data_IF_083850665333
#
_entry.id   IF_083850665333
#
_cell.length_a   1.000
_cell.length_b   1.000
_cell.length_c   1.000
_cell.angle_alpha   90.00
_cell.angle_beta   90.00
_cell.angle_gamma   90.00
#
_symmetry.space_group_name_H-M   'P 1'
#
loop_
_entity.id
_entity.type
_entity.pdbx_description
1 polymer ?
#
# COMPACT_ATOMS: atom_id res chain seq x y z
N UNK A 1 15.26 -17.20 -32.98
CA UNK A 1 15.05 -15.31 -32.97
C UNK A 1 14.97 -15.06 -31.79
N UNK A 2 15.42 -13.85 -31.29
CA UNK A 2 15.58 -13.60 -29.77
C UNK A 2 14.35 -12.61 -29.49
N UNK A 3 13.39 -13.16 -28.62
CA UNK A 3 12.41 -12.02 -28.35
C UNK A 3 13.02 -11.21 -26.77
N UNK A 4 13.12 -9.76 -27.12
CA UNK A 4 13.52 -8.40 -26.41
C UNK A 4 12.95 -8.88 -24.55
N UNK A 5 13.15 -8.99 -23.81
CA UNK A 5 12.69 -8.79 -22.07
C UNK A 5 12.03 -7.71 -21.98
N UNK A 6 12.37 -5.87 -23.00
CA UNK A 6 11.92 -5.07 -22.30
C UNK A 6 9.71 -4.98 -22.23
N UNK A 7 9.16 -5.99 -22.80
CA UNK A 7 7.78 -5.35 -23.03
C UNK A 7 7.00 -5.87 -21.81
N UNK A 8 7.90 -6.62 -20.81
CA UNK A 8 6.99 -6.76 -19.47
C UNK A 8 7.10 -6.13 -18.65
N UNK A 9 7.78 -4.75 -18.53
CA UNK A 9 8.28 -3.65 -17.64
C UNK A 9 7.38 -3.00 -17.13
N UNK A 10 6.85 -2.56 -18.21
CA UNK A 10 5.60 -1.51 -18.42
C UNK A 10 3.82 -2.36 -17.85
N UNK A 11 4.09 -3.39 -18.00
CA UNK A 11 2.47 -4.30 -17.32
C UNK A 11 2.82 -4.25 -15.43
N UNK A 12 3.76 -4.75 -15.32
CA UNK A 12 3.94 -5.12 -13.64
C UNK A 12 3.91 -3.95 -12.64
N UNK A 13 4.04 -2.43 -13.66
CA UNK A 13 3.24 -0.64 -12.42
C UNK A 13 1.82 -0.99 -12.38
N UNK A 14 1.10 -1.50 -13.46
CA UNK A 14 -0.18 -1.65 -13.55
C UNK A 14 -0.78 -2.34 -12.31
N UNK A 15 0.01 -3.57 -12.26
CA UNK A 15 -1.20 -4.77 -11.59
C UNK A 15 -0.90 -4.90 -10.07
N UNK A 16 -0.65 -3.50 -9.72
CA UNK A 16 -0.84 -3.35 -8.03
C UNK A 16 -2.23 -2.70 -7.78
N UNK A 17 -2.62 -2.00 -8.87
CA UNK A 17 -4.13 -1.26 -8.80
C UNK A 17 -5.02 -1.34 -9.64
N UNK A 18 -5.13 -2.80 -10.18
CA UNK A 18 -6.23 -3.29 -10.54
C UNK A 18 -6.30 -4.29 -10.91
N UNK A 19 -6.80 -5.36 -9.86
CA UNK A 19 -7.95 -6.39 -9.85
C UNK A 19 -9.22 -6.06 -8.96
N UNK A 20 -9.86 -5.35 -10.02
CA UNK A 20 -11.30 -5.10 -10.07
C UNK A 20 -11.85 -4.85 -11.76
N UNK A 21 -11.77 -5.61 -12.33
CA UNK A 21 -13.05 -6.08 -13.57
C UNK A 21 -12.24 -7.17 -14.06
N UNK A 22 -13.16 -8.19 -14.26
CA UNK A 22 -13.22 -8.80 -14.85
C UNK A 22 -14.32 -9.75 -15.21
N UNK A 23 -15.25 -9.45 -15.94
CA UNK A 23 -16.66 -10.23 -16.31
C UNK A 23 -17.89 -10.46 -17.39
N UNK A 24 -17.79 -11.11 -18.89
CA UNK A 24 -18.96 -10.86 -19.72
C UNK A 24 -18.95 -10.47 -20.79
N UNK A 25 -18.55 -10.98 -21.75
CA UNK A 25 -18.79 -10.61 -23.29
C UNK A 25 -19.87 -11.94 -23.39
N UNK A 26 -20.80 -11.13 -23.74
CA UNK A 26 -21.90 -12.37 -24.58
C UNK A 26 -22.46 -11.41 -26.18
N UNK A 27 -22.51 -12.52 -26.92
CA UNK A 27 -22.64 -12.32 -28.83
C UNK A 27 -24.18 -11.15 -29.35
N UNK A 28 -24.17 -10.41 -29.74
CA UNK A 28 -25.06 -10.13 -30.52
C UNK A 28 -25.22 -10.71 -31.88
N UNK A 29 -26.00 -11.17 -32.52
CA UNK A 29 -26.32 -11.71 -33.87
C UNK A 29 -27.44 -10.36 -34.19
N UNK A 30 -27.32 -10.83 -35.13
CA UNK A 30 -28.22 -9.49 -36.22
C UNK A 30 -29.81 -10.20 -36.04
N UNK A 31 -30.36 -9.30 -36.60
CA UNK A 31 -31.37 -8.86 -37.41
C UNK A 31 -31.83 -8.03 -38.44
N UNK A 32 -31.92 -7.80 -39.44
CA UNK A 32 -32.39 -7.03 -40.75
C UNK A 32 -33.86 -6.43 -40.75
N UNK A 33 -34.42 -5.16 -41.52
CA UNK A 33 -35.38 -4.74 -41.76
C UNK A 33 -36.15 -4.58 -41.26
N UNK A 34 -37.22 -3.43 -41.15
CA UNK A 34 -38.15 -3.04 -41.90
C UNK A 34 -38.63 -1.29 -41.98
N UNK A 35 -38.02 -0.64 -43.31
CA UNK A 35 -38.45 0.54 -43.15
C UNK A 35 -40.14 0.30 -43.39
N UNK A 36 -40.64 1.63 -42.55
CA UNK A 36 -41.96 2.29 -42.88
C UNK A 36 -42.28 3.49 -42.64
N UNK A 37 -42.23 4.47 -43.69
CA UNK A 37 -42.86 6.10 -43.30
C UNK A 37 -44.01 6.13 -42.26
N UNK A 38 -43.61 7.39 -41.78
CA UNK A 38 -44.74 7.92 -40.65
C UNK A 38 -44.75 9.51 -40.68
N UNK A 39 -45.29 10.03 -41.30
CA UNK A 39 -45.47 12.01 -41.13
C UNK A 39 -45.14 12.10 -39.68
N UNK A 40 -44.50 13.02 -39.60
CA UNK A 40 -45.14 14.46 -38.66
C UNK A 40 -45.89 14.57 -38.05
N UNK A 41 -45.41 14.82 -36.99
CA UNK A 41 -46.12 15.29 -35.78
C UNK A 41 -45.39 15.56 -34.88
N UNK A 42 -44.91 16.86 -34.41
CA UNK A 42 -43.44 17.37 -33.88
C UNK A 42 -43.72 16.88 -32.22
N UNK A 43 -43.71 15.78 -31.59
CA UNK A 43 -43.84 14.93 -30.46
C UNK A 43 -42.58 15.48 -29.77
N UNK A 44 -42.88 16.49 -29.06
CA UNK A 44 -41.41 17.00 -28.35
C UNK A 44 -41.15 15.53 -27.07
N UNK A 45 -40.02 14.63 -27.54
CA UNK A 45 -39.66 13.82 -27.05
C UNK A 45 -38.84 14.46 -25.73
N UNK A 46 -40.00 14.17 -24.35
CA UNK A 46 -39.57 14.43 -23.11
C UNK A 46 -38.56 13.49 -22.71
N UNK A 47 -37.37 14.26 -21.93
CA UNK A 47 -36.00 13.27 -21.73
C UNK A 47 -36.53 13.22 -20.19
N UNK A 48 -36.13 11.84 -20.43
CA UNK A 48 -36.79 11.24 -18.92
C UNK A 48 -35.35 11.33 -17.80
N UNK A 49 -34.81 11.65 -16.70
CA UNK A 49 -33.82 11.74 -15.92
C UNK A 49 -33.46 10.53 -15.64
N UNK A 50 -34.80 9.47 -15.11
CA UNK A 50 -34.68 8.39 -14.34
C UNK A 50 -34.25 7.34 -15.22
N UNK A 51 -34.34 7.23 -16.70
CA UNK A 51 -34.50 6.04 -17.49
C UNK A 51 -33.98 6.41 -18.42
N UNK A 52 -33.32 8.07 -18.81
CA UNK A 52 -31.85 8.40 -19.74
C UNK A 52 -30.95 8.74 -19.15
N UNK A 53 -30.85 10.11 -18.03
CA UNK A 53 -29.89 10.77 -18.16
C UNK A 53 -28.88 10.10 -16.63
N UNK A 54 -29.59 9.71 -15.24
CA UNK A 54 -29.07 9.34 -14.67
C UNK A 54 -28.19 7.74 -14.38
N UNK A 55 -28.68 6.69 -15.71
CA UNK A 55 -27.92 5.96 -16.00
C UNK A 55 -26.56 6.29 -16.88
N UNK A 56 -27.00 7.36 -17.44
CA UNK A 56 -25.21 7.77 -18.05
C UNK A 56 -24.62 8.65 -17.06
N UNK A 57 -25.01 9.13 -15.98
CA UNK A 57 -24.10 9.64 -14.50
C UNK A 57 -24.12 8.55 -14.15
N UNK A 58 -24.16 7.20 -13.48
CA UNK A 58 -24.34 6.66 -12.90
C UNK A 58 -22.61 5.70 -13.41
N UNK A 59 -22.72 5.52 -14.41
CA UNK A 59 -22.09 4.64 -15.57
C UNK A 59 -20.34 5.20 -15.75
N UNK A 60 -20.71 6.44 -16.07
CA UNK A 60 -19.35 7.48 -16.31
C UNK A 60 -18.93 8.36 -15.77
N UNK A 61 -19.73 9.26 -14.37
CA UNK A 61 -19.08 9.86 -13.80
C UNK A 61 -18.89 9.71 -12.25
N UNK A 62 -20.45 9.05 -11.56
CA UNK A 62 -20.18 8.71 -10.22
C UNK A 62 -19.11 8.38 -9.32
N UNK A 63 -18.20 7.36 -10.46
CA UNK A 63 -16.84 6.82 -9.74
C UNK A 63 -16.12 7.66 -8.95
N UNK A 64 -16.13 8.70 -10.13
CA UNK A 64 -15.04 10.29 -9.53
C UNK A 64 -15.98 11.23 -8.60
N UNK A 65 -17.34 11.27 -9.06
CA UNK A 65 -18.31 12.49 -8.45
C UNK A 65 -19.22 11.52 -7.39
N UNK A 66 -18.92 10.94 -6.71
CA UNK A 66 -19.69 10.76 -5.29
C UNK A 66 -19.27 11.63 -3.90
N UNK A 67 -19.90 11.03 -3.05
CA UNK A 67 -20.14 11.66 -1.20
C UNK A 67 -18.56 10.99 -0.81
N UNK A 68 -18.00 10.02 -1.62
CA UNK A 68 -16.30 9.41 -1.13
C UNK A 68 -15.27 9.45 -2.07
N UNK A 69 -15.70 10.01 -3.33
CA UNK A 69 -14.45 10.67 -4.53
C UNK A 69 -15.02 11.77 -4.99
N UNK A 70 -15.08 12.62 -3.83
CA UNK A 70 -15.65 14.06 -4.22
C UNK A 70 -14.42 15.19 -4.75
N UNK A 71 -14.69 14.81 -6.45
CA UNK A 71 -13.45 15.51 -7.18
C UNK A 71 -14.33 16.81 -7.84
N UNK A 72 -13.37 17.92 -7.71
CA UNK A 72 -13.80 19.43 -7.46
C UNK A 72 -15.27 19.76 -6.93
N UNK A 73 -15.27 18.84 -5.59
CA UNK A 73 -16.53 19.46 -4.57
C UNK A 73 -17.71 19.33 -5.19
N UNK A 74 -17.68 18.61 -6.37
CA UNK A 74 -19.11 18.38 -7.25
C UNK A 74 -19.38 16.63 -6.77
N UNK A 75 -20.41 16.57 -6.50
CA UNK A 75 -21.33 15.14 -6.04
C UNK A 75 -22.62 14.56 -6.95
N UNK A 76 -22.99 13.94 -7.65
CA UNK A 76 -23.82 12.94 -8.45
C UNK A 76 -24.74 12.02 -8.27
N UNK A 77 -24.27 11.50 -6.63
CA UNK A 77 -25.03 10.87 -6.12
C UNK A 77 -26.34 10.93 -5.64
N UNK A 78 -26.81 12.05 -6.05
CA UNK A 78 -28.43 12.77 -5.45
C UNK A 78 -28.44 14.01 -6.39
N UNK A 79 -29.90 13.87 -6.52
CA UNK A 79 -30.28 15.27 -7.34
C UNK A 79 -29.60 16.49 -6.50
N UNK A 80 -30.51 16.15 -5.79
CA UNK A 80 -30.07 18.22 -5.02
C UNK A 80 -28.30 18.64 -5.21
N UNK A 81 -27.91 17.36 -4.83
CA UNK A 81 -26.07 17.69 -4.72
C UNK A 81 -25.66 17.76 -6.52
N UNK A 82 -26.26 17.11 -7.40
CA UNK A 82 -25.98 17.68 -9.06
C UNK A 82 -26.83 18.85 -9.38
N UNK A 83 -27.76 19.48 -8.65
CA UNK A 83 -27.90 20.94 -9.14
C UNK A 83 -27.56 22.02 -8.17
N UNK A 84 -27.06 21.60 -6.90
CA UNK A 84 -25.93 22.41 -6.24
C UNK A 84 -24.89 22.82 -6.67
N UNK A 85 -24.09 21.85 -7.67
CA UNK A 85 -22.61 22.12 -8.15
C UNK A 85 -21.77 21.73 -7.58
N UNK A 86 -21.10 22.18 -8.31
CA UNK A 86 -18.89 21.74 -7.20
C UNK A 86 -18.37 23.42 -6.47
N UNK A 87 -17.45 22.96 -6.10
CA UNK A 87 -16.63 24.09 -5.62
C UNK A 87 -16.23 25.44 -6.66
N UNK A 88 -16.55 25.06 -8.28
CA UNK A 88 -16.66 25.90 -9.12
C UNK A 88 -18.18 26.92 -9.66
N UNK A 89 -19.16 26.45 -8.20
CA UNK A 89 -20.74 26.82 -8.70
C UNK A 89 -21.63 26.01 -8.96
N UNK A 90 -22.32 26.22 -10.33
CA UNK A 90 -23.34 25.58 -10.83
C UNK A 90 -22.91 24.83 -11.70
N UNK A 91 -22.81 23.96 -12.03
CA UNK A 91 -22.79 22.84 -12.85
C UNK A 91 -23.70 22.78 -14.15
N UNK A 92 -24.92 22.98 -14.32
CA UNK A 92 -26.10 23.04 -14.87
C UNK A 92 -26.85 23.90 -14.55
N UNK A 93 -27.15 24.57 -15.91
CA UNK A 93 -28.14 25.77 -15.73
C UNK A 93 -29.45 25.23 -17.04
N UNK A 94 -30.84 24.97 -15.55
CA UNK A 94 -31.73 24.61 -16.75
C UNK A 94 -32.28 25.70 -17.35
N UNK A 95 -32.45 24.75 -18.82
CA UNK A 95 -33.05 25.25 -20.32
C UNK A 95 -31.81 25.99 -20.54
N UNK A 96 -30.61 25.48 -20.22
CA UNK A 96 -29.78 26.64 -21.21
C UNK A 96 -28.39 25.33 -21.19
N UNK A 97 -28.47 24.51 -22.29
CA UNK A 97 -27.65 23.23 -21.92
C UNK A 97 -26.09 23.72 -22.12
N UNK A 98 -25.80 24.70 -23.32
CA UNK A 98 -24.88 25.43 -23.86
C UNK A 98 -23.66 26.42 -23.14
N UNK A 99 -25.16 26.89 -21.93
CA UNK A 99 -24.33 27.93 -20.79
C UNK A 99 -23.69 26.75 -19.72
N UNK A 100 -24.36 25.71 -19.90
CA UNK A 100 -23.78 24.65 -18.72
C UNK A 100 -22.24 24.07 -18.89
N UNK A 101 -21.79 24.35 -17.72
CA UNK A 101 -20.13 23.99 -17.44
C UNK A 101 -20.49 22.24 -17.67
N UNK A 102 -21.36 21.54 -17.26
CA UNK A 102 -20.87 19.94 -17.24
C UNK A 102 -21.27 20.01 -18.99
N UNK A 103 -22.12 20.19 -19.66
CA UNK A 103 -22.23 20.21 -21.15
C UNK A 103 -20.73 20.68 -21.58
N UNK A 104 -19.95 22.10 -21.21
CA UNK A 104 -18.99 22.36 -21.63
C UNK A 104 -17.78 21.18 -21.58
N UNK A 105 -17.22 20.66 -20.66
CA UNK A 105 -16.67 19.39 -20.01
C UNK A 105 -16.61 18.42 -20.81
N UNK A 106 -17.89 18.01 -20.84
CA UNK A 106 -17.80 16.71 -21.85
C UNK A 106 -18.01 17.11 -23.17
N UNK A 107 -18.38 17.67 -23.76
CA UNK A 107 -18.29 18.42 -25.38
C UNK A 107 -16.36 18.61 -25.09
N UNK A 108 -15.89 18.94 -24.23
CA UNK A 108 -14.25 19.13 -24.22
C UNK A 108 -14.02 20.67 -24.41
N UNK A 109 -14.95 21.50 -24.60
CA UNK A 109 -14.72 23.01 -24.51
C UNK A 109 -14.28 24.05 -23.65
N UNK A 110 -14.48 23.05 -22.52
CA UNK A 110 -13.92 24.00 -21.04
C UNK A 110 -12.94 22.39 -20.58
N UNK A 111 -11.62 22.80 -20.03
CA UNK A 111 -10.68 21.85 -19.44
C UNK A 111 -11.09 21.74 -18.43
N UNK A 112 -11.13 20.59 -17.23
CA UNK A 112 -10.37 19.37 -17.77
C UNK A 112 -11.63 18.92 -18.98
N UNK A 113 -11.62 18.37 -20.05
CA UNK A 113 -12.23 17.43 -20.58
C UNK A 113 -12.85 15.92 -19.68
N UNK A 114 -14.18 15.92 -19.62
CA UNK A 114 -15.01 14.49 -18.97
C UNK A 114 -15.34 13.99 -19.56
N UNK A 115 -15.78 12.31 -19.33
CA UNK A 115 -14.83 11.94 -18.47
C UNK A 115 -13.64 11.96 -18.68
N UNK A 116 -12.31 11.46 -17.26
CA UNK A 116 -11.18 12.07 -17.72
C UNK A 116 -10.37 10.63 -18.34
N UNK A 117 -11.57 9.21 -18.19
CA UNK A 117 -11.00 7.88 -19.07
C UNK A 117 -12.53 7.63 -19.56
N UNK A 118 -12.13 7.69 -20.97
CA UNK A 118 -12.96 7.47 -21.91
C UNK A 118 -14.05 8.80 -22.70
N UNK A 119 -14.32 7.88 -23.41
CA UNK A 119 -15.90 9.05 -24.09
C UNK A 119 -17.10 8.93 -23.76
N UNK A 120 -17.89 9.85 -23.53
CA UNK A 120 -19.64 9.91 -23.74
C UNK A 120 -20.11 9.88 -25.41
N UNK A 121 -20.58 8.79 -25.75
CA UNK A 121 -21.25 8.80 -27.46
C UNK A 121 -22.14 9.58 -27.51
N UNK A 122 -22.20 10.25 -29.15
CA UNK A 122 -23.32 11.36 -29.24
C UNK A 122 -24.69 11.18 -28.68
N UNK A 123 -24.99 10.01 -28.45
CA UNK A 123 -26.81 10.09 -28.00
C UNK A 123 -26.49 10.53 -26.39
N UNK A 124 -25.67 9.93 -25.68
CA UNK A 124 -25.82 10.42 -24.35
C UNK A 124 -25.61 11.97 -24.02
N UNK A 125 -24.69 12.35 -25.15
CA UNK A 125 -24.63 13.67 -24.77
C UNK A 125 -25.89 14.26 -25.24
N UNK A 126 -26.54 14.17 -26.17
CA UNK A 126 -27.79 14.59 -26.77
C UNK A 126 -28.75 14.62 -25.43
N UNK A 127 -28.85 13.19 -25.04
CA UNK A 127 -29.72 12.47 -23.82
C UNK A 127 -29.44 14.10 -22.97
N UNK A 128 -28.28 14.36 -22.45
CA UNK A 128 -28.21 15.22 -21.01
C UNK A 128 -28.45 16.49 -21.87
N UNK A 129 -27.97 16.96 -22.66
CA UNK A 129 -28.70 18.49 -23.41
C UNK A 129 -29.55 18.56 -23.38
N UNK A 130 -30.72 17.62 -23.95
CA UNK A 130 -31.88 17.89 -24.70
C UNK A 130 -33.03 17.93 -22.52
N UNK A 131 -32.03 16.82 -22.00
CA UNK A 131 -32.78 17.55 -20.42
C UNK A 131 -32.79 17.98 -19.59
N UNK A 132 -31.67 19.04 -19.96
CA UNK A 132 -30.89 20.63 -19.45
C UNK A 132 -31.80 21.74 -20.25
N UNK A 133 -32.12 21.24 -21.10
CA UNK A 133 -32.69 22.77 -22.15
C UNK A 133 -34.23 22.28 -21.84
N UNK A 134 -35.16 20.96 -21.36
CA UNK A 134 -36.30 20.80 -20.79
C UNK A 134 -36.46 21.60 -19.26
N UNK A 135 -35.39 21.85 -18.59
CA UNK A 135 -35.26 22.69 -17.77
C UNK A 135 -34.73 21.64 -16.76
N UNK A 136 -33.87 20.50 -16.76
CA UNK A 136 -33.09 19.81 -15.65
C UNK A 136 -34.26 19.00 -14.74
N UNK A 137 -35.52 18.73 -15.65
CA UNK A 137 -36.13 18.77 -14.01
C UNK A 137 -36.28 17.03 -13.66
N UNK A 138 -37.04 17.02 -12.51
CA UNK A 138 -36.81 15.26 -11.88
C UNK A 138 -38.04 14.78 -12.62
N UNK A 139 -38.27 13.64 -12.89
CA UNK A 139 -39.84 13.10 -13.20
C UNK A 139 -40.12 13.15 -12.04
N UNK A 140 -41.67 13.12 -12.52
CA UNK A 140 -43.09 13.14 -11.05
C UNK A 140 -42.73 11.82 -10.63
N UNK A 141 -42.29 10.49 -10.77
CA UNK A 141 -42.54 9.19 -10.40
C UNK A 141 -41.89 8.73 -9.68
N UNK A 142 -40.71 9.71 -8.76
CA UNK A 142 -39.92 9.12 -8.09
C UNK A 142 -39.91 9.46 -6.94
N UNK A 143 -41.37 9.30 -6.06
CA UNK A 143 -41.31 9.52 -4.50
C UNK A 143 -40.22 9.29 -3.58
N UNK A 144 -39.37 8.00 -3.98
CA UNK A 144 -37.75 7.81 -3.61
C UNK A 144 -37.03 7.78 -4.99
N UNK A 145 -36.50 8.81 -4.74
CA UNK A 145 -34.65 8.84 -5.39
C UNK A 145 -34.14 8.51 -4.31
N UNK A 146 -34.20 7.48 -3.64
CA UNK A 146 -33.43 6.78 -2.71
C UNK A 146 -31.70 6.60 -3.37
N UNK A 147 -30.77 7.31 -2.96
CA UNK A 147 -29.80 7.45 -3.39
C UNK A 147 -29.47 7.12 -4.46
N UNK A 148 -28.77 7.54 -5.36
CA UNK A 148 -28.27 6.81 -6.95
C UNK A 148 -27.72 5.62 -6.09
N UNK A 149 -27.90 4.36 -5.96
CA UNK A 149 -27.38 3.20 -5.34
C UNK A 149 -25.61 3.45 -5.72
N UNK A 150 -25.12 3.43 -4.69
CA UNK A 150 -23.47 3.54 -4.97
C UNK A 150 -23.87 1.70 -5.28
N UNK A 151 -23.34 1.65 -6.42
CA UNK A 151 -23.46 0.32 -6.87
C UNK A 151 -23.34 -0.65 -5.38
N UNK A 152 -24.37 -1.58 -4.48
CA UNK A 152 -23.41 -2.15 -3.75
C UNK A 152 -22.62 -3.24 -4.33
N UNK A 153 -21.30 -2.55 -4.00
CA UNK A 153 -20.23 -3.44 -4.11
C UNK A 153 -20.57 -4.43 -3.60
N UNK A 154 -20.86 -5.76 -4.28
CA UNK A 154 -21.15 -7.07 -3.76
C UNK A 154 -20.23 -7.27 -2.31
N UNK A 155 -20.68 -7.25 -1.67
CA UNK A 155 -19.98 -7.82 -0.39
C UNK A 155 -20.04 -9.32 -0.83
N UNK A 156 -18.50 -9.31 -1.26
CA UNK A 156 -17.76 -10.61 -1.75
C UNK A 156 -17.44 -10.62 -0.38
N UNK A 157 -17.83 -12.09 0.11
CA UNK A 157 -17.39 -12.74 1.02
C UNK A 157 -15.66 -12.70 1.07
N UNK A 158 -14.72 -12.16 1.56
CA UNK A 158 -13.38 -12.00 0.96
C UNK A 158 -13.48 -13.69 0.83
N UNK A 159 -13.01 -13.79 -0.34
CA UNK A 159 -12.54 -15.67 -0.44
C UNK A 159 -11.61 -15.62 0.58
N UNK A 160 -11.46 -16.45 1.62
CA UNK A 160 -10.56 -16.94 2.53
C UNK A 160 -9.24 -16.89 1.68
N UNK A 161 -8.44 -15.35 1.15
CA UNK A 161 -7.13 -15.80 0.78
C UNK A 161 -6.42 -15.63 2.45
N UNK A 162 -5.78 -16.33 2.34
CA UNK A 162 -4.96 -16.28 3.75
C UNK A 162 -4.37 -14.77 3.70
N UNK A 163 -4.70 -14.29 4.98
CA UNK A 163 -4.10 -13.01 5.08
C UNK A 163 -2.60 -12.82 5.35
N UNK A 164 -1.85 -12.06 3.92
CA UNK A 164 -0.59 -12.14 3.71
C UNK A 164 0.26 -11.31 5.32
N UNK A 165 1.25 -12.68 6.12
CA UNK A 165 2.08 -11.72 7.00
C UNK A 165 3.08 -10.86 6.27
N UNK A 166 2.69 -9.17 6.45
CA UNK A 166 3.43 -8.40 6.28
C UNK A 166 4.34 -7.70 6.90
N UNK A 167 4.27 -8.20 8.04
CA UNK A 167 5.07 -7.80 9.31
C UNK A 167 5.33 -8.79 10.61
N UNK A 168 6.18 -8.75 11.26
CA UNK A 168 6.97 -10.04 12.55
C UNK A 168 7.42 -8.82 13.14
N UNK A 169 7.48 -8.90 14.15
CA UNK A 169 8.31 -8.32 15.30
C UNK A 169 8.45 -9.28 16.95
N UNK A 170 9.43 -9.38 17.37
CA UNK A 170 9.50 -9.13 18.51
C UNK A 170 9.38 -8.36 19.73
N UNK A 171 8.88 -8.70 21.16
CA UNK A 171 9.37 -7.91 21.98
C UNK A 171 10.79 -7.71 22.61
N UNK A 172 11.67 -7.06 23.06
CA UNK A 172 12.64 -6.97 23.62
C UNK A 172 13.07 -7.67 24.22
N UNK A 173 12.21 -8.53 25.35
CA UNK A 173 12.80 -9.64 26.37
C UNK A 173 13.10 -10.97 25.46
N UNK A 174 12.40 -11.21 24.03
CA UNK A 174 12.06 -12.44 23.44
C UNK A 174 10.99 -13.03 23.92
N UNK A 175 10.55 -12.79 25.14
CA UNK A 175 9.00 -13.79 25.33
C UNK A 175 7.98 -13.49 24.68
N UNK A 176 7.87 -12.93 23.23
CA UNK A 176 6.37 -12.67 22.40
C UNK A 176 6.88 -12.51 21.14
N UNK A 177 6.06 -13.00 20.00
CA UNK A 177 6.49 -12.50 18.44
C UNK A 177 4.92 -11.75 18.61
N UNK A 178 4.89 -10.82 17.59
CA UNK A 178 3.97 -10.05 16.90
C UNK A 178 3.92 -10.70 15.45
N UNK A 179 2.80 -11.07 14.95
CA UNK A 179 2.40 -11.17 13.25
C UNK A 179 1.18 -10.08 12.75
N UNK A 180 1.40 -9.84 12.29
CA UNK A 180 0.79 -8.74 11.14
C UNK A 180 0.44 -9.28 10.12
N UNK A 181 -1.24 -9.16 9.96
CA UNK A 181 -2.17 -9.85 9.20
C UNK A 181 -3.15 -8.63 8.63
N UNK A 182 -4.22 -8.91 8.16
CA UNK A 182 -4.92 -8.10 7.00
C UNK A 182 -6.34 -7.62 8.86
N UNK A 183 -6.04 -6.04 9.05
CA UNK A 183 -7.03 -5.77 9.84
C UNK A 183 -6.30 -5.99 11.52
N UNK A 184 -5.87 -6.59 11.83
CA UNK A 184 -4.82 -7.70 13.17
C UNK A 184 -3.94 -7.92 13.03
N UNK A 185 -3.35 -7.78 14.38
CA UNK A 185 -2.12 -8.67 14.60
C UNK A 185 -2.15 -9.56 15.75
N UNK A 186 -1.50 -10.55 15.32
CA UNK A 186 -1.84 -12.15 16.61
C UNK A 186 -0.09 -12.06 17.41
N UNK A 187 -0.67 -12.23 18.66
CA UNK A 187 0.84 -12.50 19.59
C UNK A 187 0.85 -13.80 20.15
N UNK A 188 2.06 -14.20 20.28
CA UNK A 188 2.62 -15.24 20.02
C UNK A 188 3.69 -15.33 21.40
N UNK A 189 3.45 -16.18 22.19
CA UNK A 189 4.62 -16.65 23.39
C UNK A 189 5.77 -17.28 22.12
N UNK A 190 6.80 -16.75 22.26
CA UNK A 190 8.00 -17.17 21.44
C UNK A 190 8.53 -19.18 21.69
N UNK A 191 9.07 -19.12 22.90
CA UNK A 191 9.38 -20.59 22.95
C UNK A 191 8.26 -21.66 23.16
N UNK A 192 7.01 -21.46 23.30
CA UNK A 192 5.25 -22.41 23.29
C UNK A 192 4.71 -22.32 21.77
N UNK A 193 5.41 -21.43 21.37
CA UNK A 193 4.55 -21.07 19.30
C UNK A 193 3.05 -20.94 20.00
N UNK A 194 2.73 -20.76 21.12
CA UNK A 194 1.27 -20.17 21.47
C UNK A 194 0.39 -19.22 21.12
N UNK A 195 -0.71 -18.89 20.67
CA UNK A 195 -1.38 -17.51 20.58
C UNK A 195 -1.52 -17.35 22.39
N UNK A 196 -1.00 -15.75 22.42
CA UNK A 196 -1.61 -15.23 23.49
C UNK A 196 -2.62 -14.45 23.40
N UNK A 197 -2.68 -13.59 22.08
CA UNK A 197 -4.27 -12.69 22.11
C UNK A 197 -4.09 -11.91 20.72
N UNK A 198 -5.06 -11.21 20.07
CA UNK A 198 -4.66 -10.64 19.02
C UNK A 198 -5.15 -8.60 19.37
N UNK A 199 -4.69 -7.98 18.51
CA UNK A 199 -5.35 -6.82 18.29
C UNK A 199 -6.15 -6.89 17.24
N UNK A 200 -7.42 -6.06 16.50
CA UNK A 200 -8.40 -5.92 15.67
C UNK A 200 -8.83 -4.91 15.42
N UNK A 201 -9.17 -4.16 14.47
CA UNK A 201 -9.45 -2.91 13.68
C UNK A 201 -8.31 -1.98 13.49
N UNK A 202 -7.46 -2.70 12.72
CA UNK A 202 -5.81 -2.29 11.82
C UNK A 202 -7.32 -1.60 10.78
N UNK A 203 -6.49 -0.68 10.27
CA UNK A 203 -6.99 -0.15 8.69
C UNK A 203 -5.90 -1.50 7.65
N UNK A 204 -6.89 -2.01 6.88
CA UNK A 204 -6.51 -2.84 6.02
C UNK A 204 -5.32 -3.71 6.60
N UNK A 205 -4.21 -4.36 5.77
CA UNK A 205 -2.98 -4.63 5.58
C UNK A 205 -2.14 -4.28 6.90
N UNK A 206 -1.67 -4.87 8.03
CA UNK A 206 -0.47 -4.14 9.00
C UNK A 206 1.51 -4.76 7.86
N UNK A 207 1.64 -3.41 7.60
CA UNK A 207 3.15 -3.23 6.66
C UNK A 207 4.17 -3.67 7.99
N UNK A 208 3.87 -3.08 8.61
CA UNK A 208 5.42 -2.57 10.31
C UNK A 208 4.78 -2.79 11.01
N UNK A 209 5.51 -3.43 12.07
CA UNK A 209 5.31 -3.44 13.40
C UNK A 209 6.68 -3.40 14.19
N UNK A 210 6.37 -2.54 15.50
CA UNK A 210 7.64 -2.00 16.27
C UNK A 210 7.08 -2.46 17.83
N UNK A 211 7.97 -2.91 18.63
CA UNK A 211 8.32 -2.93 19.98
C UNK A 211 9.85 -1.92 20.06
N UNK A 212 9.11 -0.73 20.65
CA UNK A 212 10.39 0.22 21.70
C UNK A 212 11.32 -1.14 22.36
N UNK A 213 12.70 -0.18 22.04
CA UNK A 213 13.80 -1.29 22.91
C UNK A 213 13.46 -1.38 24.44
N UNK A 214 13.03 -0.63 25.47
CA UNK A 214 12.99 -0.27 26.88
C UNK A 214 11.45 -1.12 26.39
N UNK A 215 10.76 -2.02 25.76
CA UNK A 215 9.66 -2.65 25.92
C UNK A 215 8.51 -1.94 26.37
N UNK A 216 8.17 -0.87 26.83
CA UNK A 216 7.38 -0.08 26.67
C UNK A 216 6.39 0.78 25.62
N UNK A 217 6.71 0.32 24.68
CA UNK A 217 5.64 0.31 23.44
C UNK A 217 5.35 0.00 22.45
N UNK A 218 4.18 -0.27 21.79
CA UNK A 218 3.81 -1.52 20.78
C UNK A 218 3.71 0.01 19.51
N UNK A 219 4.06 -0.28 18.44
CA UNK A 219 3.57 0.34 17.08
C UNK A 219 3.17 -0.02 16.15
N UNK A 220 1.88 -0.27 15.26
CA UNK A 220 1.90 -0.72 13.91
C UNK A 220 1.51 0.58 12.97
N UNK A 221 2.26 0.12 11.70
CA UNK A 221 2.08 0.83 10.94
C UNK A 221 1.03 0.25 9.47
N UNK A 222 -0.22 0.62 9.13
CA UNK A 222 -0.94 0.12 7.81
C UNK A 222 -1.52 1.20 7.37
N UNK A 223 -3.02 1.35 6.74
CA UNK A 223 -3.22 2.42 6.15
C UNK A 223 -4.05 2.16 4.44
N UNK A 224 -5.01 2.42 4.11
CA UNK A 224 -5.23 2.55 2.54
C UNK A 224 -4.32 3.20 1.82
N UNK A 225 -4.20 2.56 0.83
CA UNK A 225 -3.39 3.10 -0.29
C UNK A 225 -4.33 4.37 -1.21
N UNK A 226 -3.29 5.57 -1.37
CA UNK A 226 -3.58 6.80 -1.55
C UNK A 226 -5.04 7.61 -0.78
N UNK A 227 -4.77 6.96 0.65
CA UNK A 227 -5.82 7.99 1.15
C UNK A 227 -5.22 8.03 2.76
N UNK A 228 -4.84 7.30 3.26
CA UNK A 228 -4.51 7.13 4.50
C UNK A 228 -3.08 6.17 5.20
N UNK A 229 -2.19 6.94 5.87
CA UNK A 229 -1.73 5.63 6.82
C UNK A 229 -1.51 6.04 8.22
N UNK A 230 -2.14 5.15 9.10
CA UNK A 230 -2.05 5.08 10.19
C UNK A 230 -1.38 4.46 10.79
N UNK A 231 -0.88 5.47 12.18
CA UNK A 231 -0.21 4.73 12.61
C UNK A 231 -0.98 4.31 14.48
N UNK A 232 -1.02 3.45 15.09
CA UNK A 232 -1.06 2.87 16.12
C UNK A 232 -0.47 2.56 17.37
N UNK A 233 -0.04 3.30 18.64
CA UNK A 233 0.44 2.69 19.60
C UNK A 233 0.24 2.25 20.86
N UNK A 234 0.86 1.24 21.75
CA UNK A 234 0.02 1.04 22.69
C UNK A 234 0.98 1.26 23.39
N UNK A 235 0.79 1.20 24.89
CA UNK A 235 1.49 1.38 25.77
C UNK A 235 1.92 -0.30 25.99
N UNK A 236 3.23 -1.21 26.36
CA UNK A 236 3.17 -2.61 26.30
C UNK A 236 2.95 -2.79 28.12
N UNK A 237 2.80 -4.25 27.74
CA UNK A 237 2.37 -5.05 29.39
C UNK A 237 2.06 -5.86 29.14
N UNK A 238 1.27 -6.65 30.61
CA UNK A 238 0.66 -7.84 30.44
C UNK A 238 -0.89 -7.39 29.60
N UNK A 239 -0.79 -8.60 28.84
CA UNK A 239 -2.21 -8.31 28.10
C UNK A 239 -2.62 -7.19 27.06
N UNK A 240 -2.00 -6.54 27.06
CA UNK A 240 -2.06 -4.80 26.12
C UNK A 240 -3.10 -4.72 25.46
N UNK A 241 -2.79 -6.28 24.65
CA UNK A 241 -3.46 -6.00 23.20
C UNK A 241 -5.41 -6.36 23.54
N UNK A 242 -5.47 -6.37 24.99
CA UNK A 242 -7.13 -6.10 25.20
C UNK A 242 -7.40 -4.73 25.61
N UNK A 243 -6.64 -4.10 25.53
CA UNK A 243 -6.97 -2.62 25.59
C UNK A 243 -6.36 -1.56 24.71
N UNK A 244 -7.21 -0.75 24.27
CA UNK A 244 -7.39 0.38 23.35
C UNK A 244 -5.59 0.89 22.90
N UNK A 245 -5.72 1.32 22.08
CA UNK A 245 -4.52 2.19 21.63
C UNK A 245 -4.23 3.59 22.64
N UNK A 246 -3.14 3.71 23.34
CA UNK A 246 -3.30 4.76 23.63
C UNK A 246 -2.71 6.06 22.61
N UNK A 247 -2.52 6.00 21.38
CA UNK A 247 -2.19 7.03 20.35
C UNK A 247 -2.79 5.89 19.25
N UNK A 248 -3.78 6.88 18.37
CA UNK A 248 -4.05 6.50 16.94
C UNK A 248 -4.65 7.61 16.47
N UNK A 249 -3.64 7.81 14.91
CA UNK A 249 -3.67 8.85 14.17
C UNK A 249 -3.22 8.71 12.42
N UNK A 250 -3.57 9.80 12.29
CA UNK A 250 -3.25 9.71 10.84
C UNK A 250 -1.95 10.54 10.22
N UNK A 251 -0.70 9.33 10.62
CA UNK A 251 0.55 9.95 10.28
C UNK A 251 0.78 9.84 8.85
N UNK A 252 0.52 9.69 7.97
CA UNK A 252 0.62 10.07 6.38
C UNK A 252 -0.30 10.12 5.40
N UNK A 253 -0.29 10.18 4.13
CA UNK A 253 -1.43 10.57 3.33
C UNK A 253 -1.60 9.84 2.49
N UNK A 254 -0.77 8.73 2.30
CA UNK A 254 -0.35 6.87 1.83
C UNK A 254 -0.45 5.80 3.25
N UNK A 255 0.02 5.02 2.72
CA UNK A 255 -0.06 4.02 3.27
C UNK A 255 1.61 3.98 4.45
N UNK A 256 1.77 3.22 5.98
CA UNK A 256 2.44 3.69 6.12
C UNK A 256 3.00 1.89 6.17
N UNK A 257 4.60 2.44 5.59
CA UNK A 257 5.20 1.36 5.04
C UNK A 257 6.38 0.82 6.17
N UNK A 258 6.75 1.36 6.73
CA UNK A 258 8.09 1.00 7.22
C UNK A 258 8.02 1.49 8.78
N UNK A 259 7.88 1.29 9.93
CA UNK A 259 8.33 1.70 11.23
C UNK A 259 9.28 1.60 11.89
N UNK A 260 10.12 2.35 12.53
CA UNK A 260 11.07 1.73 13.61
C UNK A 260 11.74 2.42 14.67
N UNK A 261 11.24 2.02 15.91
CA UNK A 261 12.15 2.88 17.25
C UNK A 261 13.47 3.45 17.23
N UNK A 262 13.73 4.39 17.65
CA UNK A 262 15.02 5.04 18.08
C UNK A 262 15.61 3.93 19.32
N UNK A 263 16.59 3.34 18.73
CA UNK A 263 17.24 2.89 19.79
C UNK A 263 16.80 3.39 21.71
N UNK A 264 17.30 4.59 21.55
CA UNK A 264 17.01 5.31 23.44
C UNK A 264 15.47 5.07 23.63
N UNK A 265 14.46 4.66 22.57
CA UNK A 265 12.77 4.83 22.81
C UNK A 265 12.27 5.92 22.34
N UNK A 266 12.78 6.96 22.32
CA UNK A 266 12.43 8.38 22.62
C UNK A 266 11.33 9.03 21.40
N UNK A 267 12.12 8.29 20.07
CA UNK A 267 11.84 8.86 18.58
C UNK A 267 11.03 7.37 17.88
N UNK A 268 9.40 7.29 17.62
CA UNK A 268 9.44 6.54 16.60
C UNK A 268 9.63 7.10 14.97
N UNK A 269 10.32 6.80 13.91
CA UNK A 269 10.18 7.03 12.73
C UNK A 269 9.09 6.11 11.98
N UNK A 270 8.98 6.51 10.89
CA UNK A 270 7.70 6.35 10.07
C UNK A 270 8.01 6.72 8.37
N UNK A 271 7.73 5.43 7.84
CA UNK A 271 8.07 5.98 6.00
C UNK A 271 6.44 5.35 5.36
N UNK A 272 6.24 6.19 4.05
CA UNK A 272 5.05 5.99 3.13
C UNK A 272 5.21 6.21 2.12
N UNK A 273 4.51 5.95 1.05
CA UNK A 273 4.31 5.91 -0.65
C UNK A 273 3.99 7.55 -0.50
N UNK A 274 3.59 8.83 0.53
CA UNK A 274 3.76 9.57 0.31
C UNK A 274 4.95 10.34 -0.13
N UNK A 275 6.03 9.99 -0.07
CA UNK A 275 7.60 10.55 -0.22
C UNK A 275 8.02 10.94 0.75
N UNK A 276 7.12 10.84 2.17
CA UNK A 276 7.81 11.48 3.62
C UNK A 276 8.21 10.31 4.63
N UNK A 277 8.99 10.82 5.29
CA UNK A 277 9.58 10.23 6.83
C UNK A 277 9.18 11.51 7.85
N UNK A 278 8.78 10.75 8.93
CA UNK A 278 7.93 11.52 10.18
C UNK A 278 8.58 10.87 11.36
N UNK A 279 9.72 11.52 12.25
CA UNK A 279 9.96 11.36 13.41
C UNK A 279 8.80 11.89 14.10
N UNK A 280 8.22 11.09 15.43
CA UNK A 280 7.23 11.07 16.20
C UNK A 280 7.52 11.07 17.71
N UNK A 281 7.01 11.65 18.75
CA UNK A 281 7.14 11.04 19.83
C UNK A 281 6.36 10.17 20.67
N UNK A 282 6.49 9.22 20.66
CA UNK A 282 5.71 7.77 21.01
C UNK A 282 4.47 8.19 21.93
N UNK A 283 5.11 8.53 22.97
CA UNK A 283 4.11 8.94 24.20
C UNK A 283 3.33 9.78 24.30
N UNK A 284 3.11 10.89 22.98
CA UNK A 284 2.06 11.91 22.72
C UNK A 284 1.33 11.50 21.37
N UNK A 285 2.37 10.80 20.52
CA UNK A 285 1.44 10.67 19.32
C UNK A 285 1.80 11.88 18.44
N UNK A 286 2.89 13.12 18.66
CA UNK A 286 2.46 14.02 18.00
C UNK A 286 3.77 14.09 17.43
N UNK A 287 3.90 14.69 15.93
CA UNK A 287 5.13 14.77 15.01
C UNK A 287 6.40 15.61 15.67
N UNK A 288 7.74 15.04 15.62
CA UNK A 288 8.52 15.79 15.98
C UNK A 288 8.71 16.61 15.02
N UNK A 289 9.62 15.99 14.00
CA UNK A 289 10.08 16.55 12.46
C UNK A 289 9.77 15.62 11.51
N UNK A 290 9.32 16.05 10.50
CA UNK A 290 9.23 15.80 9.46
C UNK A 290 10.82 15.49 8.10
N UNK A 291 11.07 15.02 7.32
CA UNK A 291 12.36 14.87 6.67
C UNK A 291 11.81 14.65 5.29
N UNK A 292 12.34 15.55 4.21
CA UNK A 292 11.87 16.03 2.91
C UNK A 292 12.45 15.96 1.81
N UNK A 293 12.84 14.66 1.28
CA UNK A 293 14.34 15.43 0.35
C UNK A 293 14.42 13.78 -0.33
N UNK A 294 13.34 12.73 0.06
CA UNK A 294 13.29 11.71 -0.83
C UNK A 294 12.15 11.96 -2.30
N UNK A 295 12.40 11.86 -3.67
CA UNK A 295 11.25 12.16 -4.17
C UNK A 295 10.35 11.31 -5.24
N UNK A 296 10.48 9.98 -4.37
CA UNK A 296 9.82 9.14 -4.67
C UNK A 296 8.91 8.27 -3.47
N UNK A 297 8.14 7.34 -3.30
CA UNK A 297 7.80 6.44 -2.26
C UNK A 297 8.88 6.20 -1.49
N UNK A 298 8.84 5.66 -0.38
CA UNK A 298 10.12 5.52 0.62
C UNK A 298 9.67 4.29 1.37
N UNK A 299 10.42 2.90 0.92
CA UNK A 299 9.90 2.09 1.58
C UNK A 299 10.67 1.35 2.84
N UNK A 300 11.52 1.83 3.42
CA UNK A 300 12.05 1.59 4.11
C UNK A 300 13.55 2.43 5.28
N UNK A 301 13.07 2.20 6.40
CA UNK A 301 14.21 2.74 7.30
C UNK A 301 14.79 2.15 8.39
N UNK A 302 15.59 2.43 8.70
CA UNK A 302 16.11 2.04 10.04
C UNK A 302 17.18 3.01 10.77
N UNK A 303 17.63 2.57 12.01
CA UNK A 303 18.32 3.47 12.87
C UNK A 303 19.40 3.04 13.31
N UNK A 304 20.56 3.64 13.33
CA UNK A 304 21.98 3.42 13.87
C UNK A 304 22.03 2.54 15.45
N UNK A 305 22.56 1.96 15.93
CA UNK A 305 22.35 1.35 17.14
C UNK A 305 22.69 2.29 18.01
N UNK A 306 23.25 3.71 17.73
CA UNK A 306 23.85 4.51 19.03
C UNK A 306 22.65 5.93 18.64
N UNK A 307 21.52 5.24 17.90
CA UNK A 307 20.74 6.55 17.70
C UNK A 307 20.60 7.56 16.80
N UNK A 308 21.81 8.05 16.42
CA UNK A 308 22.64 9.12 15.62
C UNK A 308 21.84 9.22 14.50
N UNK A 309 22.16 8.43 13.41
CA UNK A 309 21.63 8.30 12.21
C UNK A 309 20.48 7.39 12.05
N UNK A 310 19.47 7.96 10.79
CA UNK A 310 18.57 7.00 10.28
C UNK A 310 19.26 7.07 8.65
N UNK A 311 18.85 6.17 8.75
CA UNK A 311 18.89 5.22 6.74
C UNK A 311 17.62 5.23 6.47
N UNK A 312 17.24 5.39 5.24
CA UNK A 312 16.44 5.19 4.36
C UNK A 312 15.79 4.98 3.21
N UNK A 313 15.15 4.01 2.41
CA UNK A 313 15.57 3.43 1.16
C UNK A 313 14.15 3.91 0.15
N UNK A 314 14.64 4.17 -0.82
CA UNK A 314 13.17 4.56 -1.57
C UNK A 314 12.98 3.95 -3.07
N UNK A 315 12.06 4.51 -3.81
CA UNK A 315 11.47 4.33 -5.04
C UNK A 315 12.32 5.22 -6.21
N UNK A 316 13.37 6.34 -5.69
CA UNK A 316 13.80 7.07 -6.09
C UNK A 316 15.52 6.94 -6.30
N UNK A 317 15.63 5.37 -6.32
CA UNK A 317 17.09 4.40 -6.33
C UNK A 317 18.02 4.67 -4.91
N UNK A 318 17.79 5.75 -4.04
CA UNK A 318 18.61 6.16 -3.19
C UNK A 318 18.39 5.52 -1.87
N UNK A 319 19.62 5.39 -1.06
CA UNK A 319 19.49 5.36 0.31
C UNK A 319 20.08 6.70 0.72
N UNK A 320 19.60 7.32 1.67
CA UNK A 320 19.87 8.64 2.04
C UNK A 320 19.77 8.52 3.87
N UNK A 321 20.94 8.91 4.26
CA UNK A 321 21.56 9.31 6.15
C UNK A 321 21.21 10.55 5.95
N UNK A 322 20.27 10.54 7.52
CA UNK A 322 19.86 11.68 8.40
C UNK A 322 20.58 11.74 9.51
N UNK A 323 20.61 12.67 10.06
CA UNK A 323 21.03 12.92 11.37
C UNK A 323 19.72 13.34 12.28
N UNK A 324 19.50 12.33 13.05
CA UNK A 324 17.90 12.01 14.21
C UNK A 324 18.07 13.34 14.82
N UNK A 325 19.22 13.89 15.31
CA UNK A 325 19.02 15.51 16.54
C UNK A 325 18.78 16.49 15.32
N UNK A 326 18.67 17.08 14.07
CA UNK A 326 18.70 17.86 13.60
C UNK A 326 17.45 17.91 12.30
N UNK A 327 17.55 16.59 11.88
CA UNK A 327 16.60 16.17 11.03
C UNK A 327 17.38 16.45 9.22
N UNK A 328 18.37 16.66 9.23
CA UNK A 328 19.33 17.21 7.85
C UNK A 328 19.59 15.55 7.44
N UNK A 329 19.35 15.56 5.71
CA UNK A 329 20.75 14.76 5.24
C UNK A 329 21.37 15.19 5.21
N UNK A 330 22.13 13.93 5.74
CA UNK A 330 24.31 13.79 6.03
C UNK A 330 24.55 13.41 4.73
N UNK A 331 24.35 12.74 4.13
CA UNK A 331 24.62 11.60 2.80
C UNK A 331 23.32 11.06 1.75
N UNK A 332 23.85 10.95 0.55
CA UNK A 332 22.61 10.30 -0.36
C UNK A 332 23.45 9.01 -0.92
N UNK A 333 23.64 7.72 -0.78
CA UNK A 333 24.27 6.75 -1.41
C UNK A 333 23.30 6.04 -2.53
N UNK A 334 23.76 6.41 -3.86
CA UNK A 334 23.38 6.43 -4.88
C UNK A 334 23.75 5.33 -6.17
N UNK A 335 23.95 4.47 -5.69
CA UNK A 335 24.50 3.21 -6.66
C UNK A 335 23.36 2.25 -6.93
N UNK A 336 22.39 2.14 -6.45
CA UNK A 336 21.29 1.59 -6.98
C UNK A 336 20.85 1.75 -8.41
N UNK A 337 20.70 0.82 -8.74
CA UNK A 337 20.18 1.26 -10.51
C UNK A 337 18.43 1.19 -10.50
N UNK A 338 18.16 0.70 -10.02
CA UNK A 338 16.55 0.86 -9.44
C UNK A 338 15.92 1.00 -7.63
N UNK A 339 14.90 1.17 -7.82
CA UNK A 339 14.29 1.35 -6.32
C UNK A 339 14.94 0.19 -4.98
N UNK A 340 15.37 0.67 -3.84
CA UNK A 340 15.68 0.15 -3.03
C UNK A 340 14.46 0.20 -2.10
N UNK A 341 14.22 -1.09 -1.60
CA UNK A 341 13.20 -2.25 -0.93
C UNK A 341 13.55 -1.71 0.77
N UNK A 342 14.87 -2.18 1.32
CA UNK A 342 15.03 -2.41 1.70
C UNK A 342 16.61 -1.82 2.26
N UNK A 343 16.57 -1.30 3.73
CA UNK A 343 18.10 -0.99 4.54
C UNK A 343 18.17 -1.39 6.09
N UNK A 344 19.14 -1.60 6.17
CA UNK A 344 19.61 -2.25 7.57
C UNK A 344 20.94 -1.95 8.02
N UNK A 345 20.84 -1.42 9.27
CA UNK A 345 22.84 -1.05 9.67
C UNK A 345 22.99 -2.64 10.25
N UNK A 346 24.14 -2.80 10.11
CA UNK A 346 24.97 -3.45 11.20
C UNK A 346 25.02 -3.26 12.07
N UNK A 347 24.80 -4.30 13.13
CA UNK A 347 25.14 -3.97 14.76
C UNK A 347 26.56 -3.09 14.88
N UNK A 348 27.51 -3.40 14.41
CA UNK A 348 28.61 -2.40 15.24
C UNK A 348 28.10 -0.82 14.44
N UNK A 349 27.31 -0.47 14.34
CA UNK A 349 27.26 0.69 13.49
C UNK A 349 27.49 1.77 12.45
N UNK A 350 29.40 0.28 11.90
CA UNK A 350 29.75 0.74 11.17
C UNK A 350 29.55 0.71 9.59
N UNK A 351 28.08 0.24 9.21
CA UNK A 351 27.92 -0.37 7.85
C UNK A 351 26.51 -0.12 7.66
N UNK A 352 26.19 0.08 6.62
CA UNK A 352 25.08 0.07 5.39
C UNK A 352 24.49 -0.93 4.57
N UNK A 353 23.85 -1.88 4.65
CA UNK A 353 23.21 -2.87 3.79
C UNK A 353 21.93 -2.19 2.77
N UNK A 354 22.16 -1.88 2.09
CA UNK A 354 20.70 -1.83 1.05
C UNK A 354 20.53 -2.78 -0.13
N UNK A 355 19.36 -2.82 -0.38
CA UNK A 355 18.81 -4.04 -1.35
C UNK A 355 17.48 -3.40 -2.45
N UNK A 356 16.90 -4.00 -3.49
CA UNK A 356 16.35 -3.86 -3.79
C UNK A 356 15.34 -4.48 -5.13
N UNK A 357 14.53 -3.61 -5.78
CA UNK A 357 14.64 -4.24 -7.12
C UNK A 357 15.45 -4.44 -8.47
N UNK A 358 16.72 -4.18 -8.45
CA UNK A 358 17.87 -4.34 -9.27
C UNK A 358 18.85 -5.66 -8.04
N UNK A 359 18.02 -6.00 -7.72
CA UNK A 359 18.50 -7.87 -7.10
C UNK A 359 20.16 -7.93 -6.68
N UNK A 360 20.56 -6.56 -6.21
CA UNK A 360 22.02 -6.30 -5.69
C UNK A 360 21.93 -5.91 -4.23
N UNK A 361 22.75 -6.75 -3.82
CA UNK A 361 23.24 -6.27 -2.32
C UNK A 361 24.18 -5.44 -2.43
N UNK A 362 24.25 -4.11 -1.55
CA UNK A 362 25.16 -2.95 -1.81
C UNK A 362 25.54 -2.59 -0.26
N UNK A 363 26.78 -2.69 0.06
CA UNK A 363 27.10 -2.66 1.44
C UNK A 363 28.32 -1.20 1.28
N UNK A 364 27.88 -0.32 2.10
CA UNK A 364 28.93 1.08 2.41
C UNK A 364 29.66 0.62 3.77
N UNK A 365 30.57 1.21 3.74
CA UNK A 365 30.91 1.61 4.95
C UNK A 365 30.78 2.79 5.47
N UNK A 366 30.07 3.49 6.66
CA UNK A 366 29.83 5.03 6.81
C UNK A 366 30.72 5.10 8.45
N UNK A 367 32.17 3.96 8.44
CA UNK A 367 32.75 5.59 9.62
C UNK A 367 33.61 6.29 9.49
N UNK A 368 33.62 6.31 8.24
CA UNK A 368 34.66 7.66 7.50
C UNK A 368 33.74 8.72 7.50
N UNK A 369 34.33 9.97 7.59
CA UNK A 369 33.81 11.53 7.27
C UNK A 369 32.89 10.78 5.74
N UNK A 370 33.19 10.28 4.75
CA UNK A 370 31.95 10.12 3.59
C UNK A 370 32.30 8.15 3.58
N UNK A 371 31.16 7.89 3.11
CA UNK A 371 30.39 7.21 3.06
C UNK A 371 31.30 5.97 1.98
N UNK A 372 31.31 4.97 1.55
CA UNK A 372 31.92 4.16 0.98
C UNK A 372 31.59 3.34 0.82
N UNK A 373 31.44 2.53 -0.87
CA UNK A 373 30.68 1.28 -0.93
C UNK A 373 31.73 0.57 -1.86
N UNK A 374 31.97 -0.90 -0.33
CA UNK A 374 32.94 -1.77 -0.30
C UNK A 374 32.54 -3.16 -0.86
N UNK A 375 31.43 -3.34 -0.91
CA UNK A 375 30.59 -4.45 -1.54
C UNK A 375 29.29 -4.18 -2.33
N UNK A 376 29.19 -4.93 -3.93
CA UNK A 376 27.80 -4.85 -4.34
C UNK A 376 28.29 -6.51 -4.67
N UNK A 377 26.81 -7.40 -4.82
CA UNK A 377 27.03 -8.69 -5.10
C UNK A 377 25.50 -8.80 -5.58
N UNK A 378 25.19 -9.30 -6.36
CA UNK A 378 23.88 -9.77 -7.03
C UNK A 378 23.31 -11.21 -6.65
N UNK A 379 22.55 -10.85 -5.45
CA UNK A 379 21.56 -11.86 -4.43
C UNK A 379 20.89 -12.75 -4.80
N UNK A 380 20.13 -12.21 -5.90
CA UNK A 380 18.93 -13.08 -6.12
C UNK A 380 18.78 -12.67 -7.40
N UNK A 381 18.17 -13.91 -8.42
CA UNK A 381 17.14 -14.08 -9.72
C UNK A 381 16.38 -12.83 -9.72
N UNK A 382 15.63 -12.39 -8.69
CA UNK A 382 14.38 -11.07 -9.04
C UNK A 382 14.97 -10.31 -7.60
N UNK A 383 13.65 -9.44 -7.25
CA UNK A 383 14.02 -8.42 -6.37
C UNK A 383 14.30 -9.02 -5.28
N UNK A 384 15.16 -8.07 -4.71
CA UNK A 384 15.26 -8.52 -2.93
C UNK A 384 13.66 -7.78 -2.24
N UNK A 385 13.33 -8.48 -1.39
CA UNK A 385 11.85 -7.90 -0.81
C UNK A 385 12.78 -7.95 0.88
N UNK A 386 13.37 -8.35 1.47
CA UNK A 386 14.30 -7.53 3.00
C UNK A 386 15.50 -8.38 3.10
N UNK A 387 16.33 -7.56 3.96
CA UNK A 387 17.41 -7.85 4.56
C UNK A 387 17.48 -7.60 6.07
N UNK A 388 18.06 -8.50 6.65
CA UNK A 388 18.54 -8.63 8.37
C UNK A 388 19.68 -9.00 8.58
N UNK A 389 20.54 -8.26 9.24
CA UNK A 389 21.81 -8.96 9.92
C UNK A 389 21.41 -9.90 11.24
N UNK A 390 22.23 -10.33 11.69
CA UNK A 390 22.04 -11.41 12.64
C UNK A 390 22.20 -10.64 14.21
N UNK A 391 21.95 -10.54 15.23
CA UNK A 391 22.09 -9.66 16.37
C UNK A 391 23.91 -9.49 16.63
N UNK A 392 24.52 -10.49 16.31
CA UNK A 392 26.01 -10.71 16.83
C UNK A 392 26.87 -10.44 15.42
N UNK A 393 26.03 -9.10 14.57
CA UNK A 393 26.49 -8.84 13.39
C UNK A 393 27.37 -10.01 12.06
N UNK A 394 27.42 -11.51 12.66
CA UNK A 394 27.94 -12.22 11.95
C UNK A 394 27.24 -12.69 10.39
N UNK A 395 26.27 -12.51 10.39
CA UNK A 395 25.37 -13.13 9.38
C UNK A 395 24.55 -11.91 8.71
N UNK A 396 24.13 -11.88 7.43
CA UNK A 396 22.91 -11.42 6.71
C UNK A 396 22.24 -12.20 6.23
N UNK A 397 20.76 -11.75 6.03
CA UNK A 397 19.76 -12.92 5.62
C UNK A 397 19.21 -11.94 4.22
N UNK A 398 18.97 -12.74 3.51
CA UNK A 398 17.88 -12.16 2.07
C UNK A 398 17.00 -12.70 1.65
N UNK A 399 15.85 -11.94 1.20
CA UNK A 399 14.80 -12.49 1.07
C UNK A 399 14.72 -12.02 -0.29
N UNK A 400 14.23 -12.91 -1.68
CA UNK A 400 13.57 -12.80 -2.75
C UNK A 400 12.11 -12.85 -3.09
N UNK A 401 11.88 -12.05 -4.44
CA UNK A 401 10.66 -12.83 -4.89
C UNK A 401 10.85 -14.20 -5.35
N UNK A 402 12.08 -14.39 -6.05
CA UNK A 402 12.49 -15.99 -6.11
C UNK A 402 11.96 -16.63 -5.45
N UNK A 403 11.38 -16.08 -4.39
CA UNK A 403 10.82 -17.58 -3.08
C UNK A 403 12.36 -18.29 -2.30
N UNK A 404 13.59 -17.36 -2.54
CA UNK A 404 14.57 -18.17 -2.16
C UNK A 404 14.81 -17.08 -0.66
N UNK A 405 15.26 -17.65 0.11
CA UNK A 405 16.43 -17.14 1.19
C UNK A 405 17.63 -17.46 1.42
N UNK A 406 18.38 -16.47 1.30
CA UNK A 406 20.03 -16.93 1.28
C UNK A 406 20.89 -16.06 2.79
N UNK A 407 21.78 -17.06 3.13
CA UNK A 407 22.73 -16.43 4.34
C UNK A 407 23.95 -16.12 3.68
N UNK A 408 24.53 -15.00 4.29
CA UNK A 408 25.52 -14.78 3.46
C UNK A 408 26.47 -13.86 4.82
N UNK A 409 27.97 -14.40 5.12
CA UNK A 409 28.85 -13.84 5.81
C UNK A 409 28.85 -12.23 6.06
N UNK A 410 28.50 -11.72 6.39
CA UNK A 410 28.58 -10.21 6.56
C UNK A 410 29.42 -9.41 6.41
N UNK A 411 30.99 -10.04 6.86
CA UNK A 411 31.88 -9.59 6.43
C UNK A 411 32.58 -9.60 5.05
N UNK A 412 32.81 -10.75 4.02
CA UNK A 412 32.99 -11.47 3.32
C UNK A 412 32.11 -11.05 1.70
N UNK A 413 30.87 -11.97 1.90
CA UNK A 413 29.62 -11.17 1.14
C UNK A 413 29.85 -13.13 0.14
N UNK A 414 30.14 -13.96 1.32
CA UNK A 414 29.99 -15.23 0.41
C UNK A 414 28.85 -16.05 1.02
N UNK A 415 28.22 -16.27 0.17
CA UNK A 415 26.77 -17.12 0.63
C UNK A 415 26.89 -18.39 0.83
N UNK A 416 26.96 -18.86 2.51
CA UNK A 416 27.03 -19.54 3.47
C UNK A 416 26.10 -20.72 3.32
N UNK A 417 24.64 -20.39 2.78
CA UNK A 417 23.63 -21.18 3.14
C UNK A 417 22.57 -20.64 2.15
N UNK A 418 22.01 -21.70 1.68
CA UNK A 418 20.69 -21.59 0.82
C UNK A 418 19.37 -21.85 1.17
N UNK A 419 18.23 -21.29 1.72
CA UNK A 419 16.97 -22.18 2.21
C UNK A 419 16.10 -22.00 0.91
N UNK A 420 16.00 -22.95 -0.28
CA UNK A 420 14.87 -22.91 -1.45
C UNK A 420 13.39 -22.78 -1.37
N UNK A 421 12.87 -22.91 -1.89
CA UNK A 421 11.14 -23.01 -2.26
C UNK A 421 10.62 -22.93 -1.09
N UNK A 422 10.56 -22.00 -0.86
CA UNK A 422 9.66 -21.19 0.14
C UNK A 422 8.19 -21.10 -0.62
N UNK A 423 7.17 -21.69 0.39
CA UNK A 423 5.66 -21.83 -0.11
C UNK A 423 5.72 -20.81 -1.30
N UNK A 424 5.68 -19.51 -0.68
CA UNK A 424 5.08 -17.98 -1.02
C UNK A 424 6.82 -17.38 -0.88
N UNK A 425 6.48 -15.68 -1.36
CA UNK A 425 6.79 -14.87 -1.18
C UNK A 425 7.42 -14.32 0.23
N UNK A 426 9.08 -14.55 0.63
CA UNK A 426 8.91 -14.22 2.31
C UNK A 426 9.11 -12.47 2.12
N UNK A 427 7.77 -12.17 2.48
CA UNK A 427 7.57 -10.50 2.95
C UNK A 427 8.36 -9.88 4.36
N UNK A 428 8.42 -10.90 5.33
CA UNK A 428 9.01 -10.00 6.41
C UNK A 428 9.60 -11.04 7.48
N UNK A 429 10.83 -10.95 7.89
CA UNK A 429 11.96 -12.06 8.54
C UNK A 429 12.24 -10.99 10.15
N UNK A 430 12.41 -11.88 11.06
CA UNK A 430 13.21 -11.12 12.27
C UNK A 430 14.21 -12.35 13.08
N UNK A 431 14.94 -12.05 13.23
CA UNK A 431 15.94 -12.78 14.59
C UNK A 431 15.28 -12.55 15.45
N UNK A 432 15.23 -13.97 16.54
CA UNK A 432 14.83 -13.46 17.93
C UNK A 432 16.56 -13.01 18.41
N UNK A 433 16.29 -11.62 19.55
CA UNK A 433 16.84 -11.12 20.40
C UNK A 433 18.34 -12.03 20.60
N UNK A 434 18.04 -13.12 20.97
CA UNK A 434 18.77 -13.81 21.40
C UNK A 434 20.09 -14.45 20.20
N UNK A 435 19.68 -14.35 18.80
CA UNK A 435 20.00 -14.60 17.65
C UNK A 435 19.70 -16.30 16.98
N UNK A 436 19.75 -17.02 18.16
CA UNK A 436 19.13 -18.13 17.84
C UNK A 436 17.89 -18.84 17.08
N UNK A 437 17.42 -18.19 16.66
CA UNK A 437 16.10 -18.32 16.01
C UNK A 437 15.87 -17.23 14.65
N UNK A 438 15.31 -17.52 13.89
CA UNK A 438 14.63 -16.70 12.18
C UNK A 438 13.58 -16.95 11.91
N UNK A 439 12.50 -16.22 11.78
CA UNK A 439 11.09 -16.48 11.49
C UNK A 439 10.90 -15.73 10.22
N UNK A 440 9.99 -16.17 9.54
CA UNK A 440 9.97 -15.65 8.08
C UNK A 440 8.07 -15.93 8.13
N UNK A 441 7.49 -14.60 7.76
CA UNK A 441 6.49 -14.43 7.26
C UNK A 441 5.94 -14.55 6.00
N UNK A 442 4.88 -15.02 4.60
CA UNK A 442 5.10 -14.98 3.90
C UNK A 442 3.67 -14.65 3.36
N UNK A 443 3.72 -14.29 1.84
CA UNK A 443 2.49 -13.75 1.29
C UNK A 443 1.17 -15.03 1.54
N UNK A 444 1.34 -16.35 1.23
CA UNK A 444 0.43 -17.11 1.96
C UNK A 444 0.11 -17.26 3.16
N UNK A 445 0.42 -16.08 4.10
CA UNK A 445 -0.23 -16.20 5.37
C UNK A 445 0.72 -16.94 6.62
N UNK A 446 1.61 -17.77 5.90
CA UNK A 446 2.09 -18.65 7.10
C UNK A 446 3.24 -18.13 7.59
N UNK A 447 3.86 -18.53 8.96
CA UNK A 447 5.04 -18.12 9.28
C UNK A 447 5.94 -19.25 10.28
N UNK A 448 7.26 -19.50 9.43
CA UNK A 448 7.98 -20.46 9.54
C UNK A 448 8.86 -19.93 10.52
N UNK A 449 9.60 -21.13 10.95
CA UNK A 449 10.54 -21.08 12.24
C UNK A 449 11.59 -21.64 12.05
N UNK A 450 13.09 -21.25 11.69
CA UNK A 450 14.14 -21.64 11.66
C UNK A 450 14.85 -21.43 12.83
N UNK A 451 15.85 -22.85 13.28
CA UNK A 451 17.32 -22.58 14.02
C UNK A 451 18.50 -21.52 13.32
N UNK A 452 19.22 -20.85 13.63
CA UNK A 452 20.15 -20.72 13.17
C UNK A 452 21.50 -21.09 13.27
N UNK A 453 21.42 -22.10 13.90
CA UNK A 453 22.86 -22.86 14.04
C UNK A 453 23.06 -23.48 12.79
N UNK A 454 21.91 -24.60 12.29
CA UNK A 454 22.05 -25.37 10.95
C UNK A 454 21.05 -24.50 9.41
N UNK A 455 20.04 -23.54 10.05
CA UNK A 455 19.22 -23.15 9.28
C UNK A 455 18.06 -23.66 9.19
N UNK A 456 17.91 -24.98 9.96
CA UNK A 456 16.61 -26.18 9.84
C UNK A 456 15.46 -25.40 10.34
N UNK A 457 14.37 -26.08 9.54
CA UNK A 457 13.01 -25.92 10.07
C UNK A 457 12.70 -26.53 11.45
N UNK A 458 12.37 -25.57 12.45
CA UNK A 458 11.70 -26.09 13.46
C UNK A 458 10.42 -26.46 13.52
N UNK A 459 10.09 -25.84 12.78
CA UNK A 459 8.33 -26.03 12.47
C UNK A 459 7.69 -24.79 11.86
N UNK A 460 6.19 -24.64 11.75
CA UNK A 460 5.60 -23.13 11.91
C UNK A 460 4.70 -22.20 13.06
N UNK A 461 4.82 -21.10 12.94
CA UNK A 461 4.25 -20.74 14.01
C UNK A 461 2.68 -20.35 13.70
N UNK A 462 2.33 -20.27 12.17
CA UNK A 462 1.36 -20.40 11.12
C UNK A 462 1.86 -21.31 10.27
N UNK A 463 0.38 -22.12 9.87
CA UNK A 463 0.61 -23.35 8.70
C UNK A 463 -0.08 -22.55 7.66
N UNK A 464 0.86 -23.08 6.50
CA UNK A 464 0.17 -22.42 5.28
C UNK A 464 -0.67 -23.32 5.30
N UNK A 465 -2.22 -22.52 4.49
CA UNK A 465 -3.22 -22.82 4.13
C UNK A 465 -3.47 -24.21 3.18
N UNK A 466 -4.13 -25.00 3.85
CA UNK A 466 -4.49 -26.78 3.10
C UNK A 466 -4.88 -26.65 1.73
N UNK A 467 -5.39 -24.94 1.10
CA UNK A 467 -5.53 -25.43 0.20
C UNK A 467 -4.23 -25.42 -1.33
N UNK A 468 -3.56 -24.84 -1.11
CA UNK A 468 -2.29 -24.80 -1.43
C UNK A 468 -1.59 -26.46 -2.23
N UNK A 469 -1.03 -27.55 -1.36
CA UNK A 469 -1.16 -28.28 -1.39
C UNK A 469 -1.41 -29.31 -3.01
N UNK A 470 -2.64 -28.72 -3.73
CA UNK A 470 -2.97 -29.83 -4.78
C UNK A 470 -2.80 -28.85 -6.28
N UNK A 471 -1.56 -28.77 -6.39
CA UNK A 471 -1.16 -28.14 -7.91
C UNK A 471 0.47 -28.59 -8.14
N UNK A 472 0.76 -29.85 -8.08
CA UNK A 472 2.27 -30.22 -8.32
C UNK A 472 1.59 -31.03 -9.56
#
# INVERSE_FOLDING_TARGET
>A
QSFSPTLWREVLHFLFVSLCLCGSFLRAQNTTEATKNYHNESQRVEVSFSKQVAPIFQAKCVGCHSKTANMGGFVLSDFESLMRGGSHGKAIVPGKSEESRLVQMIEGSVQPRMPMSGELEAHEITAIKTWINQGAKLDQDLGQLQALHEPEIPKIKPASLPAQVGAIAFSPDGSMVAVGGYGEVTFFDAAGRRPLGKISGITEAVRSLAFSPDGRHFATGAGRPAQEGEIKIWQSGKEFWTKPAGQSFKAHRDCVYALAFAPNSQLLASTSYDHMIYLWDPATGKQVRPLKEHTDSVFDLAFSPDGKWLASGGADRTVKLWDVATGRRIHTLGSSTEGVNTVVFHPSGKFVAASGFDRTIRIWDISGNEPQEIRAVIAHEDTVLRLAYSPDGNWLVSTGWDRVVKIWDAKTMEQKQVIPDQSDWVLCLTFSPDGKMLYFGRYDGSVSVYDTARYQLLGNLLAPPSTLRAGK
#
